data_IF_906353571467
#
_entry.id   IF_906353571467
#
_cell.length_a   1.000
_cell.length_b   1.000
_cell.length_c   1.000
_cell.angle_alpha   90.00
_cell.angle_beta   90.00
_cell.angle_gamma   90.00
#
_symmetry.space_group_name_H-M   'P 1'
#
loop_
_entity.id
_entity.type
_entity.pdbx_description
1 polymer ?
#
# COMPACT_ATOMS: atom_id res chain seq x y z
N UNK A 1 22.26 1.03 29.87
CA UNK A 1 22.60 -0.37 29.74
C UNK A 1 23.86 -0.41 29.07
N UNK A 2 24.79 -1.40 29.39
CA UNK A 2 26.04 -0.87 28.45
C UNK A 2 26.00 -2.81 28.03
N UNK A 3 26.00 -2.32 26.55
CA UNK A 3 26.34 -4.38 26.27
C UNK A 3 27.47 -4.75 25.97
N UNK A 4 28.33 -5.32 26.44
CA UNK A 4 29.24 -5.88 25.91
C UNK A 4 29.65 -7.19 25.36
N UNK A 5 30.18 -7.01 24.08
CA UNK A 5 30.51 -8.39 23.18
C UNK A 5 31.78 -8.82 23.48
N UNK A 6 32.21 -10.43 24.13
CA UNK A 6 33.54 -10.80 23.97
C UNK A 6 33.67 -11.72 23.44
N UNK A 7 34.78 -12.12 22.29
CA UNK A 7 34.50 -13.04 21.08
C UNK A 7 36.12 -13.73 21.31
N UNK A 8 36.34 -14.84 21.79
CA UNK A 8 37.49 -15.90 21.92
C UNK A 8 38.21 -15.81 20.50
N UNK A 9 37.79 -15.70 19.61
CA UNK A 9 37.95 -15.73 18.15
C UNK A 9 37.86 -14.80 17.26
N UNK A 10 38.17 -14.83 15.91
CA UNK A 10 38.19 -13.43 15.09
C UNK A 10 36.23 -13.30 14.91
N UNK A 11 36.36 -11.76 15.15
CA UNK A 11 35.18 -10.87 14.50
C UNK A 11 34.78 -10.55 12.96
N UNK A 12 34.46 -10.84 12.10
CA UNK A 12 33.85 -10.39 10.65
C UNK A 12 32.77 -9.79 10.60
N UNK A 13 32.89 -8.39 10.21
CA UNK A 13 31.33 -7.71 9.80
C UNK A 13 31.42 -6.94 8.53
N UNK A 14 30.44 -7.71 7.51
CA UNK A 14 30.53 -6.67 6.38
C UNK A 14 29.16 -6.47 6.00
N UNK A 15 29.19 -4.77 5.62
CA UNK A 15 27.77 -4.38 4.78
C UNK A 15 27.70 -3.11 3.77
N UNK A 16 25.96 -4.11 3.17
CA UNK A 16 25.90 -3.55 1.85
C UNK A 16 25.81 -2.41 1.64
N UNK A 17 26.02 -1.20 2.61
CA UNK A 17 25.52 0.50 2.92
C UNK A 17 26.85 0.90 3.73
N UNK A 18 26.32 2.00 4.20
CA UNK A 18 27.01 2.65 5.14
C UNK A 18 27.28 2.61 6.48
N UNK A 19 28.39 2.29 7.42
CA UNK A 19 28.72 2.03 8.63
C UNK A 19 28.86 3.72 9.16
N UNK A 20 27.55 4.13 10.38
CA UNK A 20 27.98 4.71 11.23
C UNK A 20 28.32 4.70 12.79
N UNK A 21 29.40 5.27 13.42
CA UNK A 21 29.51 5.10 14.96
C UNK A 21 28.91 6.42 15.58
N UNK A 22 28.64 6.40 16.57
CA UNK A 22 28.10 7.68 17.38
C UNK A 22 28.68 7.68 18.90
N UNK A 23 29.46 8.43 19.38
CA UNK A 23 29.73 7.87 21.08
C UNK A 23 29.31 9.02 21.69
N UNK A 24 28.95 9.44 22.86
CA UNK A 24 28.98 10.68 23.49
C UNK A 24 30.41 11.34 24.19
N UNK A 25 31.11 9.99 24.28
CA UNK A 25 32.78 10.20 25.18
C UNK A 25 33.60 10.10 24.20
N UNK A 26 33.56 9.70 22.90
CA UNK A 26 34.71 9.23 21.90
C UNK A 26 34.59 8.05 22.04
N UNK A 27 35.14 7.32 20.92
CA UNK A 27 35.39 6.21 20.12
C UNK A 27 36.84 5.55 20.87
N UNK A 28 37.19 4.59 21.28
CA UNK A 28 38.73 4.06 22.05
C UNK A 28 38.68 2.82 21.02
N UNK A 29 39.64 2.67 20.11
CA UNK A 29 40.34 1.02 19.57
C UNK A 29 40.88 0.50 20.14
N UNK A 30 41.24 0.03 20.88
CA UNK A 30 42.55 -0.79 21.94
C UNK A 30 43.08 -1.81 20.66
N UNK A 31 44.09 -2.18 20.12
CA UNK A 31 44.47 -3.76 19.87
C UNK A 31 46.17 -3.75 20.10
N UNK A 32 46.68 -4.53 20.42
CA UNK A 32 47.81 -5.31 20.73
C UNK A 32 48.43 -5.62 19.52
N UNK A 33 48.20 -5.50 18.09
CA UNK A 33 48.51 -5.80 16.93
C UNK A 33 48.62 -4.23 15.84
N UNK A 34 48.91 -4.60 14.19
CA UNK A 34 48.45 -4.01 14.16
C UNK A 34 47.35 -3.27 13.26
N UNK A 35 46.71 -2.30 13.17
CA UNK A 35 45.65 -1.55 12.68
C UNK A 35 45.55 -1.39 11.56
N UNK A 36 44.79 -1.37 10.74
CA UNK A 36 44.87 -1.15 9.10
C UNK A 36 43.25 -0.66 8.76
N UNK A 37 43.38 0.66 8.47
CA UNK A 37 42.26 1.06 7.91
C UNK A 37 42.36 1.50 6.43
N UNK A 38 41.60 1.09 5.33
CA UNK A 38 41.42 1.26 3.81
C UNK A 38 40.00 1.97 3.48
N UNK A 39 40.19 3.23 3.44
CA UNK A 39 39.09 3.80 2.20
C UNK A 39 39.68 4.42 1.22
N UNK A 40 38.66 4.88 -0.01
CA UNK A 40 39.52 5.63 -0.91
C UNK A 40 39.85 6.71 -1.20
N UNK A 41 39.30 7.66 0.06
CA UNK A 41 39.23 8.95 0.70
C UNK A 41 39.20 8.65 2.10
N UNK A 42 40.18 9.78 3.13
CA UNK A 42 40.15 10.24 4.34
C UNK A 42 39.56 11.44 4.20
N UNK A 43 38.59 11.92 5.17
CA UNK A 43 38.73 13.42 5.66
C UNK A 43 38.82 13.51 7.06
N UNK A 44 39.27 14.05 7.70
CA UNK A 44 38.84 14.66 9.12
C UNK A 44 37.88 15.90 9.29
N UNK A 45 37.27 16.12 9.23
CA UNK A 45 35.87 17.04 9.87
C UNK A 45 35.17 17.22 11.51
N UNK A 46 34.24 18.14 11.68
CA UNK A 46 33.55 18.34 12.87
C UNK A 46 32.85 16.85 12.78
N UNK A 47 32.67 16.41 13.87
CA UNK A 47 31.77 14.96 13.88
C UNK A 47 30.29 15.20 13.39
N UNK A 48 29.32 14.93 12.84
CA UNK A 48 28.15 14.73 12.29
C UNK A 48 27.39 14.60 13.94
N UNK A 49 26.47 15.74 13.53
CA UNK A 49 25.63 15.18 15.24
C UNK A 49 25.24 13.88 15.39
N UNK A 50 25.03 12.98 16.54
CA UNK A 50 24.33 11.89 16.62
C UNK A 50 23.13 12.37 16.09
N UNK A 51 22.38 11.33 15.91
CA UNK A 51 20.51 11.12 15.43
C UNK A 51 20.23 11.88 16.85
N UNK A 52 19.42 12.53 17.14
CA UNK A 52 18.61 13.14 17.98
C UNK A 52 17.96 12.01 19.11
N UNK A 53 18.88 11.93 19.91
CA UNK A 53 18.01 10.59 20.67
C UNK A 53 16.34 10.97 21.48
N UNK A 54 15.59 10.53 20.67
CA UNK A 54 14.05 10.43 20.77
C UNK A 54 15.04 9.99 22.41
N UNK A 55 14.52 11.04 23.58
CA UNK A 55 13.55 11.05 25.00
C UNK A 55 12.73 10.11 24.25
N UNK A 56 13.25 8.68 25.86
CA UNK A 56 11.81 7.79 25.89
C UNK A 56 10.62 8.45 26.87
N UNK A 57 9.87 9.34 26.16
CA UNK A 57 9.06 9.89 26.25
C UNK A 57 8.05 8.78 25.97
N UNK A 58 7.74 8.13 27.22
CA UNK A 58 6.38 7.06 26.58
C UNK A 58 5.42 7.63 26.50
N UNK A 59 5.05 7.54 25.14
CA UNK A 59 3.93 8.68 24.77
C UNK A 59 2.67 7.83 25.11
N UNK A 60 1.77 7.96 26.37
CA UNK A 60 1.12 7.96 27.04
C UNK A 60 -0.35 8.28 26.22
N UNK A 61 -0.64 7.65 24.64
CA UNK A 61 -1.68 7.89 24.19
C UNK A 61 -2.81 6.61 23.70
N UNK A 62 -4.01 6.70 23.75
CA UNK A 62 -5.27 6.28 23.72
C UNK A 62 -5.59 5.76 21.97
N UNK A 63 -5.59 4.85 21.96
CA UNK A 63 -5.77 4.25 20.25
C UNK A 63 -5.52 3.07 19.72
N UNK A 64 -5.62 2.73 18.23
CA UNK A 64 -5.30 1.31 17.94
C UNK A 64 -3.55 1.45 17.02
N UNK A 65 -2.82 0.67 17.56
CA UNK A 65 -1.67 0.57 17.25
C UNK A 65 -1.19 -0.54 16.24
N UNK A 66 -0.88 -0.43 14.71
CA UNK A 66 -0.22 -0.88 13.82
C UNK A 66 1.20 -0.87 12.85
N UNK A 67 1.58 -1.91 12.91
CA UNK A 67 2.70 -1.74 12.08
C UNK A 67 2.78 -1.31 10.72
N UNK A 68 3.98 -0.72 9.65
CA UNK A 68 3.95 -0.61 8.31
C UNK A 68 3.28 -1.69 7.61
N UNK A 69 3.29 -2.81 8.08
CA UNK A 69 2.91 -3.58 7.13
C UNK A 69 1.74 -4.19 7.51
N UNK A 70 1.04 -3.39 8.23
CA UNK A 70 -0.73 -3.48 8.40
C UNK A 70 -0.97 -4.65 9.94
N UNK A 71 0.21 -4.92 10.75
CA UNK A 71 0.25 -5.96 11.77
C UNK A 71 -0.76 -5.08 13.22
N UNK A 72 -1.75 -5.76 13.28
CA UNK A 72 -2.24 -5.03 14.29
C UNK A 72 -1.54 -5.06 15.87
N UNK A 73 -0.57 -4.53 16.62
CA UNK A 73 0.03 -5.19 17.37
C UNK A 73 -0.80 -4.48 18.61
N UNK A 74 -1.58 -3.52 18.94
CA UNK A 74 -2.87 -3.76 19.96
C UNK A 74 -3.80 -2.19 20.11
N UNK A 75 -4.30 -2.21 21.36
CA UNK A 75 -5.58 -1.23 21.76
C UNK A 75 -4.79 -0.23 22.69
N UNK A 76 -4.86 0.74 23.60
CA UNK A 76 -5.04 1.43 24.67
C UNK A 76 -6.65 2.11 24.84
N UNK A 77 -7.00 2.48 25.89
CA UNK A 77 -8.20 2.96 26.22
C UNK A 77 -8.02 3.34 27.80
N UNK A 78 -6.76 4.14 28.05
CA UNK A 78 -6.41 4.48 29.55
C UNK A 78 -7.06 5.70 29.97
N UNK A 79 -7.99 6.16 30.95
CA UNK A 79 -8.39 7.27 31.19
C UNK A 79 -7.28 8.36 31.17
N UNK A 80 -6.13 8.11 31.81
CA UNK A 80 -5.45 9.16 31.96
C UNK A 80 -4.29 9.49 30.82
N UNK A 81 -4.47 8.37 29.75
CA UNK A 81 -3.52 8.61 28.32
C UNK A 81 -4.43 9.90 27.58
N UNK A 82 -3.51 10.61 26.93
CA UNK A 82 -4.15 11.91 25.88
C UNK A 82 -4.59 10.65 24.97
N UNK A 83 -5.34 11.90 23.68
CA UNK A 83 -5.59 11.37 22.71
C UNK A 83 -6.97 10.78 22.63
N UNK A 84 -7.57 10.16 21.64
CA UNK A 84 -8.86 9.37 21.83
C UNK A 84 -8.36 7.67 21.27
N UNK A 85 -9.17 7.01 21.85
CA UNK A 85 -9.68 5.66 21.37
C UNK A 85 -10.02 5.14 20.51
N UNK A 86 -10.37 6.21 19.49
CA UNK A 86 -10.36 6.10 17.89
C UNK A 86 -9.76 6.74 17.24
N UNK A 87 -8.37 7.36 17.71
CA UNK A 87 -7.11 7.70 16.88
C UNK A 87 -6.10 6.28 16.75
N UNK A 88 -5.46 6.46 15.24
CA UNK A 88 -4.79 5.20 14.48
C UNK A 88 -3.49 5.58 14.36
N UNK A 89 -2.44 4.70 14.68
CA UNK A 89 -1.18 5.04 14.91
C UNK A 89 -0.77 3.65 14.33
N UNK A 90 0.32 4.12 13.11
CA UNK A 90 1.52 3.52 13.12
C UNK A 90 2.91 3.42 14.32
N UNK A 91 3.17 2.29 14.13
CA UNK A 91 4.78 2.09 15.24
C UNK A 91 5.80 0.90 14.60
N UNK A 92 7.22 0.93 15.02
CA UNK A 92 7.60 0.08 15.08
C UNK A 92 7.96 -1.56 16.02
N UNK A 93 6.57 -1.61 15.91
CA UNK A 93 6.29 -3.02 17.11
C UNK A 93 5.81 -1.94 18.58
N UNK A 94 5.61 -3.25 19.00
CA UNK A 94 5.50 -3.05 21.12
C UNK A 94 6.86 -3.89 21.88
N UNK A 95 6.87 -2.79 22.83
CA UNK A 95 7.56 -3.54 24.04
C UNK A 95 7.16 -3.46 25.37
N UNK A 96 8.04 -4.02 26.16
CA UNK A 96 7.54 -3.88 27.79
C UNK A 96 8.38 -2.96 28.24
N UNK A 97 7.56 -2.32 28.96
CA UNK A 97 8.37 -1.44 30.06
C UNK A 97 7.94 -1.29 31.73
N UNK A 98 8.70 -0.70 32.54
CA UNK A 98 8.51 -0.38 33.89
C UNK A 98 7.45 0.74 34.28
N UNK A 99 6.57 1.18 34.84
CA UNK A 99 5.91 2.09 35.68
C UNK A 99 6.43 2.24 36.59
N UNK A 100 6.66 3.81 37.65
CA UNK A 100 6.44 4.23 38.64
C UNK A 100 6.86 3.11 39.93
N UNK A 101 5.76 2.17 40.07
CA UNK A 101 5.58 1.14 40.70
C UNK A 101 6.62 -0.60 40.57
N UNK A 102 6.80 -0.46 39.29
CA UNK A 102 7.99 -1.03 38.81
C UNK A 102 6.79 -2.48 38.13
N UNK A 103 5.75 -2.46 37.58
CA UNK A 103 4.77 -3.21 37.24
C UNK A 103 5.10 -2.80 35.56
N UNK A 104 4.97 -4.49 34.79
CA UNK A 104 5.44 -4.25 33.70
C UNK A 104 4.20 -3.57 33.08
N UNK A 105 3.88 -2.39 31.79
CA UNK A 105 2.83 -2.16 30.87
C UNK A 105 3.46 -2.05 29.48
N UNK A 106 2.88 -2.46 28.43
CA UNK A 106 2.97 -2.75 27.03
C UNK A 106 2.94 -1.29 26.61
N UNK A 107 4.25 -0.48 25.28
CA UNK A 107 4.41 0.48 24.85
C UNK A 107 4.62 -0.06 23.49
N UNK A 108 4.13 1.09 22.66
CA UNK A 108 4.40 0.91 21.42
C UNK A 108 5.75 2.21 20.76
N UNK A 109 6.56 1.31 19.56
CA UNK A 109 8.04 2.31 19.74
C UNK A 109 7.33 3.45 18.35
N UNK A 110 8.04 4.40 18.31
CA UNK A 110 8.18 5.41 17.24
C UNK A 110 6.47 5.45 16.61
N UNK A 111 5.58 5.87 17.91
CA UNK A 111 4.18 6.08 17.35
C UNK A 111 3.83 7.44 16.60
N UNK A 112 3.21 6.92 15.38
CA UNK A 112 3.16 8.30 14.50
C UNK A 112 1.69 8.09 14.31
N UNK A 113 0.64 9.23 14.33
CA UNK A 113 -0.62 8.97 14.01
C UNK A 113 -0.88 9.75 12.95
N UNK A 114 -1.95 8.60 12.19
CA UNK A 114 -2.48 8.50 10.98
C UNK A 114 -3.47 9.31 10.27
N UNK A 115 -2.65 9.96 9.26
CA UNK A 115 -4.02 11.47 8.78
C UNK A 115 -4.18 11.06 7.57
N UNK A 116 -5.74 11.63 6.92
CA UNK A 116 -6.03 12.33 6.15
C UNK A 116 -5.84 13.50 5.79
N UNK A 117 -5.55 14.29 4.74
CA UNK A 117 -5.61 15.59 4.57
C UNK A 117 -4.93 16.57 5.89
N UNK A 118 -4.32 15.80 6.44
CA UNK A 118 -4.14 16.40 7.92
C UNK A 118 -4.69 16.33 9.26
N UNK A 119 -6.03 15.43 9.12
CA UNK A 119 -6.92 15.18 10.28
C UNK A 119 -6.61 14.00 10.00
N UNK A 120 -6.60 13.86 11.44
CA UNK A 120 -6.41 12.45 12.60
C UNK A 120 -7.51 11.34 11.44
N UNK A 121 -7.31 10.60 11.01
CA UNK A 121 -8.05 9.38 10.70
C UNK A 121 -8.99 8.75 11.72
N UNK A 122 -10.46 8.83 12.11
CA UNK A 122 -10.66 7.50 12.98
C UNK A 122 -10.64 6.33 12.89
N UNK A 123 -10.74 5.49 13.84
CA UNK A 123 -10.43 4.00 13.82
C UNK A 123 -11.49 3.62 12.62
N UNK A 124 -12.80 3.62 12.64
CA UNK A 124 -14.16 3.23 11.54
C UNK A 124 -13.91 3.75 10.26
N UNK A 125 -13.39 4.68 10.10
CA UNK A 125 -12.79 4.84 8.45
C UNK A 125 -11.69 4.82 8.23
N UNK A 126 -10.86 4.41 8.92
CA UNK A 126 -9.30 3.50 8.41
C UNK A 126 -10.56 2.05 8.22
N UNK A 127 -10.79 1.30 9.14
CA UNK A 127 -11.54 0.15 9.07
C UNK A 127 -12.55 0.10 7.85
N UNK A 128 -12.88 1.13 7.65
CA UNK A 128 -13.89 0.92 6.29
C UNK A 128 -13.53 0.62 5.05
N UNK A 129 -12.42 2.12 4.99
CA UNK A 129 -11.44 2.14 3.87
C UNK A 129 -10.57 0.62 3.40
N UNK A 130 -9.71 -0.11 4.76
CA UNK A 130 -9.20 -1.07 4.38
C UNK A 130 -9.82 -2.67 3.98
N UNK A 131 -11.36 -1.99 4.10
CA UNK A 131 -11.88 -3.18 4.29
C UNK A 131 -12.96 -3.05 2.65
N UNK A 132 -12.66 -1.84 1.97
CA UNK A 132 -13.02 -1.70 0.58
C UNK A 132 -11.74 -2.09 -0.16
N UNK A 133 -10.78 -1.91 0.19
CA UNK A 133 -9.58 -2.30 -0.53
C UNK A 133 -9.42 -3.79 -0.62
N UNK A 134 -9.41 -4.45 0.47
CA UNK A 134 -9.98 -6.04 0.75
C UNK A 134 -11.15 -6.10 -0.45
N UNK A 135 -11.93 -5.89 -0.15
CA UNK A 135 -13.10 -6.30 -1.17
C UNK A 135 -12.93 -6.04 -2.48
N UNK A 136 -12.54 -4.96 -3.18
CA UNK A 136 -12.05 -5.15 -4.28
C UNK A 136 -10.89 -5.55 -5.22
N UNK A 137 -9.99 -6.51 -4.31
CA UNK A 137 -8.92 -7.25 -4.32
C UNK A 137 -9.01 -8.81 -5.06
N UNK A 138 -8.21 -9.41 -5.21
CA UNK A 138 -7.99 -10.68 -5.73
C UNK A 138 -7.83 -11.04 -4.31
N UNK A 139 -8.72 -10.88 -3.42
CA UNK A 139 -8.15 -11.26 -1.98
C UNK A 139 -9.04 -12.97 -2.01
N UNK A 140 -10.17 -12.43 -2.35
CA UNK A 140 -11.35 -13.57 -2.29
C UNK A 140 -11.05 -14.65 -2.73
N UNK A 141 -10.28 -15.16 -3.66
CA UNK A 141 -9.57 -16.05 -4.59
C UNK A 141 -8.64 -17.19 -3.79
N UNK A 142 -8.85 -18.26 -3.00
CA UNK A 142 -8.24 -19.23 -2.06
C UNK A 142 -7.11 -19.14 -2.97
N UNK A 143 -6.73 -19.69 -5.03
CA UNK A 143 -5.09 -20.07 -4.99
C UNK A 143 -4.57 -18.78 -5.27
N UNK A 144 -5.02 -17.53 -4.59
CA UNK A 144 -4.38 -16.20 -4.54
C UNK A 144 -3.49 -16.40 -2.93
N UNK A 145 -2.54 -16.62 -2.92
CA UNK A 145 -1.62 -16.33 -1.63
C UNK A 145 -1.21 -15.42 -0.83
N UNK A 146 -1.03 -15.03 -0.15
CA UNK A 146 -0.20 -13.81 0.87
C UNK A 146 0.77 -13.51 -0.25
N UNK A 147 1.04 -12.59 -1.22
CA UNK A 147 2.27 -12.18 -2.00
C UNK A 147 2.37 -11.10 -2.65
N UNK A 148 3.63 -10.77 -2.66
CA UNK A 148 3.71 -9.28 -3.23
C UNK A 148 2.58 -8.82 -4.29
N UNK A 149 2.61 -9.53 -5.30
CA UNK A 149 2.01 -9.26 -6.28
C UNK A 149 0.39 -8.69 -5.85
N UNK A 150 -0.26 -9.74 -4.92
CA UNK A 150 -1.43 -9.35 -4.31
C UNK A 150 -1.24 -7.77 -3.16
N UNK A 151 -0.12 -7.74 -2.44
CA UNK A 151 0.16 -6.58 -2.01
C UNK A 151 -0.33 -5.32 -2.92
N UNK A 152 0.67 -5.65 -4.36
CA UNK A 152 0.93 -4.58 -4.90
C UNK A 152 -0.34 -4.14 -5.80
N UNK A 153 -1.15 -4.82 -5.81
CA UNK A 153 -3.00 -4.72 -6.51
C UNK A 153 -3.19 -4.02 -4.89
N UNK A 154 -3.39 -3.88 -3.97
CA UNK A 154 -3.72 -3.58 -2.72
C UNK A 154 -3.59 -1.90 -2.67
N UNK A 155 -2.58 -1.93 -3.26
CA UNK A 155 -0.88 -0.75 -2.85
C UNK A 155 -1.93 0.18 -4.23
N UNK A 156 -2.23 -0.43 -4.77
CA UNK A 156 -2.13 0.45 -6.36
C UNK A 156 -4.21 1.07 -5.94
N UNK A 157 -4.72 -0.01 -6.04
CA UNK A 157 -6.49 0.23 -5.46
C UNK A 157 -6.31 1.35 -4.29
N UNK A 158 -5.36 1.11 -3.36
CA UNK A 158 -5.64 2.04 -2.29
C UNK A 158 -4.88 3.57 -2.72
N UNK A 159 -4.06 3.74 -3.64
CA UNK A 159 -3.65 4.70 -4.13
C UNK A 159 -4.63 5.28 -5.17
N UNK A 160 -5.48 5.18 -5.98
CA UNK A 160 -6.34 4.90 -6.41
C UNK A 160 -7.44 5.80 -5.67
N UNK A 161 -8.16 5.06 -4.38
CA UNK A 161 -8.91 5.52 -3.48
C UNK A 161 -8.64 7.13 -3.10
N UNK A 162 -7.40 7.44 -2.75
CA UNK A 162 -6.62 8.94 -2.52
C UNK A 162 -6.96 9.98 -3.03
N UNK A 163 -7.14 9.40 -4.48
CA UNK A 163 -7.92 10.43 -5.55
C UNK A 163 -9.58 10.44 -5.79
N UNK A 164 -10.37 9.03 -6.06
CA UNK A 164 -10.95 9.09 -6.81
C UNK A 164 -12.04 8.58 -5.16
N UNK A 165 -12.81 9.47 -4.74
CA UNK A 165 -13.46 9.28 -3.24
C UNK A 165 -15.04 8.04 -3.56
N UNK A 166 -15.68 7.84 -4.56
CA UNK A 166 -16.53 7.01 -5.39
C UNK A 166 -15.57 5.07 -4.90
N UNK A 167 -15.97 4.75 -3.58
CA UNK A 167 -15.58 3.55 -3.31
C UNK A 167 -16.81 2.86 -3.63
N UNK A 168 -17.07 1.83 -4.32
CA UNK A 168 -17.84 0.95 -5.32
C UNK A 168 -17.74 -0.38 -4.18
N UNK A 169 -16.77 -0.91 -3.45
CA UNK A 169 -16.60 -1.97 -2.90
C UNK A 169 -17.13 -2.16 -1.42
N UNK A 170 -17.44 -1.35 -0.98
CA UNK A 170 -17.26 -1.14 0.33
C UNK A 170 -18.66 -2.12 1.02
N UNK A 171 -19.63 -1.99 0.59
CA UNK A 171 -20.52 -3.32 0.85
C UNK A 171 -20.58 -4.75 0.18
N UNK A 172 -19.85 -4.79 -0.36
CA UNK A 172 -19.00 -6.26 -0.83
C UNK A 172 -19.08 -7.18 0.14
N UNK A 173 -19.27 -8.87 -0.02
CA UNK A 173 -19.72 -9.52 1.13
C UNK A 173 -18.12 -9.79 1.58
N UNK A 174 -16.65 -9.52 0.61
CA UNK A 174 -15.73 -9.61 1.35
C UNK A 174 -15.53 -8.72 2.28
N UNK A 175 -15.88 -7.06 2.37
CA UNK A 175 -15.88 -5.86 3.33
C UNK A 175 -15.93 -6.32 3.76
N UNK A 176 -17.48 -7.49 3.98
CA UNK A 176 -18.30 -7.68 5.81
C UNK A 176 -17.63 -8.41 6.21
N UNK A 177 -16.76 -9.33 5.52
CA UNK A 177 -16.43 -10.53 5.94
C UNK A 177 -14.92 -9.80 6.62
N UNK A 178 -13.98 -9.01 6.28
CA UNK A 178 -13.27 -8.28 6.48
C UNK A 178 -13.85 -7.92 8.16
N UNK A 179 -15.15 -6.97 8.10
CA UNK A 179 -15.45 -6.04 9.56
C UNK A 179 -15.83 -6.81 10.00
N UNK A 180 -16.90 -7.68 9.94
CA UNK A 180 -17.10 -9.42 10.87
C UNK A 180 -15.93 -9.73 11.50
N UNK A 181 -14.50 -10.20 10.92
CA UNK A 181 -13.27 -10.36 11.57
C UNK A 181 -12.73 -9.56 12.83
N UNK A 182 -12.35 -10.36 13.88
CA UNK A 182 -11.80 -9.79 15.11
C UNK A 182 -10.59 -9.18 14.75
N UNK A 183 -10.40 -7.85 15.29
CA UNK A 183 -9.01 -7.13 14.56
C UNK A 183 -7.68 -7.78 14.87
N UNK A 184 -7.20 -8.89 15.88
CA UNK A 184 -6.30 -9.39 16.06
C UNK A 184 -6.27 -11.00 15.02
N UNK A 185 -7.27 -11.44 14.79
CA UNK A 185 -7.50 -12.48 14.25
C UNK A 185 -7.05 -11.99 12.28
N UNK A 186 -6.94 -10.69 12.07
CA UNK A 186 -6.15 -9.94 10.57
C UNK A 186 -4.86 -10.22 10.94
N UNK A 187 -4.19 -10.23 11.58
CA UNK A 187 -2.55 -10.31 11.82
C UNK A 187 -2.57 -11.93 11.04
N UNK A 188 -1.09 -12.07 9.86
CA UNK A 188 -1.13 -13.40 9.05
C UNK A 188 -2.18 -13.52 8.00
N UNK A 189 -3.16 -12.78 7.51
CA UNK A 189 -4.24 -13.24 6.66
C UNK A 189 -4.52 -12.46 5.84
N UNK A 190 -4.69 -12.49 4.76
CA UNK A 190 -4.79 -11.23 3.16
C UNK A 190 -5.59 -10.02 3.66
N UNK A 191 -5.88 -9.77 4.72
CA UNK A 191 -6.61 -8.47 5.45
C UNK A 191 -5.64 -7.66 6.13
N UNK A 192 -4.24 -8.48 6.19
CA UNK A 192 -2.95 -7.63 6.66
C UNK A 192 -2.67 -6.71 6.03
N UNK A 193 -2.58 -7.39 4.60
CA UNK A 193 -2.14 -6.84 3.65
C UNK A 193 -3.27 -5.31 2.87
N UNK A 194 -4.20 -5.37 3.03
CA UNK A 194 -5.44 -4.45 2.78
C UNK A 194 -5.32 -3.10 4.13
N UNK A 195 -4.70 -3.38 5.15
CA UNK A 195 -4.86 -2.48 5.99
C UNK A 195 -2.86 -2.11 5.89
N UNK A 196 -2.06 -2.56 5.70
CA UNK A 196 -0.71 -1.82 4.92
C UNK A 196 -0.56 -1.09 3.52
N UNK A 197 -1.62 -1.37 3.03
CA UNK A 197 -2.04 -0.69 1.82
C UNK A 197 -2.71 0.80 2.34
N UNK A 198 -3.63 0.49 3.43
CA UNK A 198 -4.13 2.21 3.77
C UNK A 198 -2.99 2.65 4.28
N UNK A 199 -2.04 1.95 5.00
CA UNK A 199 -0.94 2.74 5.87
C UNK A 199 -0.25 3.30 4.80
N UNK A 200 -0.03 2.75 3.89
CA UNK A 200 1.59 2.81 2.84
C UNK A 200 1.07 4.27 2.17
N UNK A 201 -0.61 4.07 1.66
CA UNK A 201 -1.17 4.90 1.30
C UNK A 201 -0.91 6.60 1.83
N UNK A 202 -1.43 6.55 3.24
CA UNK A 202 -1.39 7.49 4.01
C UNK A 202 0.06 8.29 4.13
N UNK A 203 0.87 7.50 4.16
CA UNK A 203 2.44 7.40 5.27
C UNK A 203 3.34 7.86 3.58
N UNK A 204 3.03 7.45 2.85
CA UNK A 204 4.38 7.51 1.56
C UNK A 204 3.57 8.54 0.29
N UNK A 205 4.50 9.03 -0.61
CA UNK A 205 4.10 9.70 -1.73
C UNK A 205 4.38 8.68 -2.80
N UNK A 206 4.54 7.40 -2.83
CA UNK A 206 4.69 6.42 -3.86
C UNK A 206 3.43 6.38 -4.39
N UNK A 207 3.25 6.14 -5.07
CA UNK A 207 1.85 5.77 -5.69
C UNK A 207 1.88 4.42 -6.76
N UNK A 208 1.38 3.16 -6.54
CA UNK A 208 1.52 1.87 -6.79
C UNK A 208 0.68 1.70 -8.54
N UNK A 209 -0.22 2.24 -8.66
CA UNK A 209 -1.08 2.59 -9.67
C UNK A 209 -0.43 3.46 -10.64
N UNK A 210 0.71 4.29 -10.95
CA UNK A 210 1.60 4.52 -11.66
C UNK A 210 1.20 6.01 -12.57
N UNK A 211 -0.01 6.81 -11.09
CA UNK A 211 -0.55 7.90 -11.58
C UNK A 211 -2.06 7.22 -12.39
N UNK A 212 -2.84 6.63 -12.13
CA UNK A 212 -4.02 5.79 -12.55
C UNK A 212 -4.69 6.62 -11.61
N UNK A 213 -6.16 6.81 -12.65
CA UNK A 213 -7.49 7.68 -11.80
C UNK A 213 -8.81 6.83 -11.46
N UNK A 214 -8.91 5.13 -12.45
CA UNK A 214 -9.83 4.86 -12.19
C UNK A 214 -8.63 3.16 -12.24
N UNK A 215 -9.53 1.96 -11.77
CA UNK A 215 -9.16 0.44 -11.99
C UNK A 215 -10.22 -0.17 -12.54
N UNK A 216 -10.06 -1.24 -13.53
CA UNK A 216 -10.88 -2.18 -13.58
C UNK A 216 -10.43 -4.05 -13.34
N UNK A 217 -11.52 -4.70 -12.58
CA UNK A 217 -11.25 -6.06 -12.40
C UNK A 217 -11.54 -6.93 -13.63
N UNK A 218 -11.58 -8.05 -13.34
CA UNK A 218 -10.88 -9.27 -14.18
C UNK A 218 -12.63 -9.38 -14.92
N UNK A 219 -13.93 -9.02 -14.54
CA UNK A 219 -15.07 -9.14 -15.14
C UNK A 219 -15.38 -8.05 -15.94
N UNK A 220 -14.05 -7.12 -16.58
CA UNK A 220 -14.05 -6.53 -17.71
C UNK A 220 -13.30 -7.14 -18.61
N UNK A 221 -12.23 -8.48 -18.47
CA UNK A 221 -11.85 -8.67 -19.51
C UNK A 221 -12.56 -10.01 -20.25
N UNK A 222 -14.15 -10.10 -19.85
CA UNK A 222 -14.38 -11.16 -20.50
C UNK A 222 -15.13 -10.55 -22.05
N UNK A 223 -15.68 -9.58 -22.09
CA UNK A 223 -16.00 -9.21 -23.26
C UNK A 223 -15.06 -9.17 -24.73
N UNK A 224 -16.09 -9.67 -25.39
CA UNK A 224 -15.86 -9.57 -26.95
C UNK A 224 -15.27 -8.50 -27.33
N UNK A 225 -14.36 -8.58 -28.78
CA UNK A 225 -14.03 -6.98 -29.44
C UNK A 225 -15.34 -6.43 -29.92
N UNK A 226 -16.53 -7.29 -30.60
CA UNK A 226 -17.40 -7.24 -31.34
C UNK A 226 -18.67 -6.55 -30.54
N UNK A 227 -18.40 -6.86 -28.82
CA UNK A 227 -19.31 -6.49 -27.87
C UNK A 227 -19.51 -4.53 -27.66
N UNK A 228 -20.79 -4.07 -28.10
CA UNK A 228 -20.72 -2.81 -28.13
C UNK A 228 -21.82 -2.09 -27.05
N UNK A 229 -22.35 -3.37 -25.71
CA UNK A 229 -23.18 -2.47 -24.88
C UNK A 229 -22.14 -1.83 -24.12
N UNK A 230 -23.01 -0.71 -23.46
CA UNK A 230 -22.23 0.35 -22.48
C UNK A 230 -22.30 -0.26 -21.62
N UNK A 231 -23.00 -0.70 -21.22
CA UNK A 231 -23.16 -1.75 -19.71
C UNK A 231 -23.54 -3.03 -19.32
N UNK A 232 -23.64 -3.95 -18.21
CA UNK A 232 -24.28 -4.86 -17.97
C UNK A 232 -25.64 -5.17 -17.23
N UNK A 233 -25.99 -3.79 -17.09
CA UNK A 233 -26.91 -3.61 -16.14
C UNK A 233 -26.48 -3.78 -14.84
N UNK A 234 -25.35 -4.06 -14.53
CA UNK A 234 -24.72 -3.82 -13.02
C UNK A 234 -23.38 -3.02 -12.61
N UNK A 235 -22.71 -3.25 -14.06
CA UNK A 235 -21.58 -2.36 -13.93
C UNK A 235 -21.49 -1.66 -15.59
N UNK A 236 -20.76 -0.20 -15.60
CA UNK A 236 -20.40 -0.15 -17.17
C UNK A 236 -19.08 -0.82 -17.99
N UNK A 237 -19.09 -1.36 -19.12
CA UNK A 237 -18.20 -1.26 -19.70
C UNK A 237 -17.12 -0.75 -20.44
N UNK A 238 -16.51 -0.46 -19.78
CA UNK A 238 -15.38 0.77 -20.11
C UNK A 238 -14.71 0.46 -21.27
N UNK A 239 -14.16 -0.45 -22.09
CA UNK A 239 -13.97 -0.06 -23.77
C UNK A 239 -14.85 0.28 -24.70
N UNK A 240 -16.48 0.21 -23.98
CA UNK A 240 -17.50 0.89 -24.66
C UNK A 240 -17.84 2.04 -23.65
N UNK A 241 -18.05 2.25 -22.68
CA UNK A 241 -18.04 3.64 -22.50
C UNK A 241 -16.66 4.97 -22.84
N UNK A 242 -15.75 4.37 -22.10
CA UNK A 242 -14.46 5.19 -22.40
C UNK A 242 -13.48 5.11 -23.53
N UNK A 243 -13.61 3.62 -24.33
CA UNK A 243 -12.45 3.28 -24.70
C UNK A 243 -10.69 3.19 -24.17
N UNK A 244 -10.21 1.93 -24.81
CA UNK A 244 -8.98 2.28 -24.00
C UNK A 244 -7.70 1.36 -25.23
N UNK A 245 -6.40 1.75 -24.90
CA UNK A 245 -5.27 1.16 -25.06
C UNK A 245 -4.24 0.50 -23.77
N UNK A 246 -4.30 -0.25 -24.13
CA UNK A 246 -3.25 -1.15 -22.85
C UNK A 246 -1.66 -1.85 -23.97
N UNK A 247 -0.75 -1.49 -23.26
CA UNK A 247 0.29 -1.68 -23.20
C UNK A 247 0.93 -3.08 -23.29
N UNK A 248 1.68 -3.73 -24.12
CA UNK A 248 1.98 -4.78 -24.64
C UNK A 248 2.06 -6.11 -23.03
N UNK A 249 2.51 -5.33 -22.45
CA UNK A 249 3.36 -5.97 -21.28
C UNK A 249 2.23 -5.99 -20.40
N UNK A 250 1.37 -4.82 -20.20
CA UNK A 250 0.40 -5.00 -19.44
C UNK A 250 -1.09 -5.79 -20.02
N UNK A 251 -1.15 -6.34 -20.94
CA UNK A 251 -1.96 -7.03 -21.77
C UNK A 251 -1.41 -8.72 -21.56
N UNK A 252 -0.46 -8.38 -21.59
CA UNK A 252 0.02 -10.12 -21.18
C UNK A 252 -0.04 -10.15 -19.88
N UNK A 253 -0.06 -9.45 -18.89
CA UNK A 253 0.29 -9.61 -17.70
C UNK A 253 -1.21 -9.50 -16.81
N UNK A 254 -2.27 -9.31 -17.79
CA UNK A 254 -3.66 -8.73 -16.81
C UNK A 254 -4.14 -9.90 -17.67
N UNK A 255 -4.07 -10.65 -18.62
CA UNK A 255 -4.47 -11.47 -19.18
C UNK A 255 -3.93 -13.10 -17.90
N UNK A 256 -2.73 -13.37 -17.62
CA UNK A 256 -2.07 -14.11 -17.17
C UNK A 256 -2.95 -13.87 -15.65
N UNK A 257 -3.21 -12.69 -15.31
CA UNK A 257 -3.88 -12.44 -13.70
C UNK A 257 -5.64 -13.22 -14.17
N UNK A 258 -6.10 -12.95 -14.96
CA UNK A 258 -7.43 -13.08 -15.27
C UNK A 258 -7.82 -14.55 -15.57
N UNK A 259 -6.57 -15.43 -15.95
CA UNK A 259 -6.69 -16.66 -15.90
C UNK A 259 -6.14 -17.22 -14.56
N UNK A 260 -5.59 -17.07 -14.06
CA UNK A 260 -5.26 -17.13 -12.83
C UNK A 260 -6.91 -17.39 -11.81
N UNK A 261 -7.26 -16.38 -11.95
CA UNK A 261 -9.05 -16.59 -11.41
C UNK A 261 -9.85 -16.90 -12.04
N UNK A 262 -9.49 -17.75 -12.86
CA UNK A 262 -10.49 -18.39 -13.44
C UNK A 262 -11.62 -17.88 -14.58
N UNK A 263 -10.86 -16.28 -14.83
CA UNK A 263 -11.91 -15.75 -15.82
C UNK A 263 -11.69 -15.94 -17.10
N UNK A 264 -12.20 -15.00 -18.09
CA UNK A 264 -12.19 -15.28 -19.47
C UNK A 264 -11.26 -14.35 -20.07
N UNK A 265 -10.86 -14.09 -21.08
CA UNK A 265 -9.67 -13.27 -21.44
C UNK A 265 -10.23 -13.18 -22.67
N UNK A 266 -11.01 -12.21 -22.95
CA UNK A 266 -11.34 -11.88 -24.41
C UNK A 266 -11.46 -10.34 -25.22
N UNK A 267 -10.90 -9.46 -24.28
CA UNK A 267 -10.95 -7.97 -24.40
C UNK A 267 -9.57 -7.58 -25.50
N UNK A 268 -9.99 -6.76 -26.66
CA UNK A 268 -9.15 -6.21 -27.09
C UNK A 268 -7.60 -5.38 -26.50
N UNK A 269 -6.81 -5.33 -26.77
CA UNK A 269 -5.49 -4.87 -26.28
C UNK A 269 -5.50 -3.02 -26.46
N UNK A 270 -6.44 -3.32 -27.99
CA UNK A 270 -6.86 -1.53 -28.34
C UNK A 270 -8.93 -1.45 -28.57
N UNK A 271 -8.99 -0.22 -27.91
CA UNK A 271 -10.74 -0.80 -28.61
C UNK A 271 -11.57 1.06 -28.38
N UNK A 272 -11.51 1.87 -29.54
CA UNK A 272 -12.27 2.97 -29.48
C UNK A 272 -13.88 2.73 -28.76
N UNK A 273 -14.43 3.80 -28.57
CA UNK A 273 -16.17 3.71 -27.88
C UNK A 273 -16.64 3.13 -29.30
N UNK A 274 -17.84 2.33 -29.02
CA UNK A 274 -18.42 2.20 -30.61
C UNK A 274 -19.66 3.63 -31.24
N UNK A 275 -19.98 4.36 -30.19
CA UNK A 275 -20.55 5.17 -30.08
C UNK A 275 -20.74 6.42 -29.32
N UNK A 276 -22.43 7.26 -29.35
CA UNK A 276 -22.29 8.11 -28.42
C UNK A 276 -23.56 7.25 -27.50
N UNK A 277 -23.30 6.75 -26.08
CA UNK A 277 -23.86 5.95 -25.15
C UNK A 277 -25.31 7.47 -24.62
N UNK A 278 -26.46 6.54 -25.23
CA UNK A 278 -27.26 7.39 -25.03
C UNK A 278 -27.97 8.04 -23.59
N UNK A 279 -27.41 7.72 -22.77
CA UNK A 279 -27.94 7.52 -21.06
C UNK A 279 -26.73 8.80 -20.74
N UNK A 280 -25.34 8.58 -21.69
CA UNK A 280 -24.61 9.48 -21.03
C UNK A 280 -24.32 10.71 -22.20
N UNK A 281 -24.53 12.06 -21.49
CA UNK A 281 -24.34 13.08 -22.43
C UNK A 281 -22.42 13.48 -22.79
N UNK A 282 -21.84 12.83 -21.75
CA UNK A 282 -20.57 12.99 -21.68
C UNK A 282 -20.16 12.21 -22.22
N UNK A 283 -20.31 10.69 -22.80
CA UNK A 283 -19.63 9.98 -23.68
C UNK A 283 -19.13 10.07 -25.24
N UNK A 284 -18.54 9.78 -25.22
CA UNK A 284 -17.95 10.44 -27.20
C UNK A 284 -17.79 9.35 -27.75
N UNK A 285 -17.79 9.19 -29.53
CA UNK A 285 -17.96 8.00 -29.76
C UNK A 285 -16.64 7.84 -30.77
N UNK A 286 -16.12 7.00 -31.03
CA UNK A 286 -14.86 6.37 -31.97
C UNK A 286 -13.56 7.29 -31.22
N UNK A 287 -13.24 7.70 -29.75
CA UNK A 287 -12.61 7.68 -28.79
C UNK A 287 -12.06 6.50 -27.79
N UNK A 288 -10.47 6.95 -27.68
CA UNK A 288 -9.97 6.17 -26.54
C UNK A 288 -9.65 7.39 -25.17
N UNK A 289 -10.52 6.74 -24.09
CA UNK A 289 -10.01 8.08 -23.03
C UNK A 289 -9.28 7.20 -21.76
N UNK A 290 -9.11 6.03 -22.01
CA UNK A 290 -7.59 5.48 -20.97
C UNK A 290 -6.52 4.73 -21.78
N UNK A 291 -5.40 4.30 -21.13
CA UNK A 291 -4.18 4.22 -21.42
C UNK A 291 -4.03 3.35 -19.67
N UNK A 292 -3.37 2.12 -19.50
CA UNK A 292 -2.68 1.23 -19.22
C UNK A 292 -1.30 1.46 -18.36
N UNK A 293 -1.30 2.11 -17.12
CA UNK A 293 -0.53 2.68 -16.21
C UNK A 293 -0.10 1.36 -15.62
N UNK A 294 -0.37 0.26 -15.18
CA UNK A 294 -0.23 -0.72 -14.00
C UNK A 294 -0.91 -2.06 -14.07
N UNK A 295 -0.69 -3.59 -14.08
CA UNK A 295 -1.59 -4.50 -14.14
C UNK A 295 -1.01 -5.42 -12.75
N UNK A 296 -2.08 -5.91 -11.66
CA UNK A 296 -1.59 -6.51 -10.82
C UNK A 296 -2.71 -7.95 -10.51
N UNK A 297 -1.96 -9.02 -11.13
CA UNK A 297 -3.35 -9.90 -10.99
C UNK A 297 -4.56 -9.67 -11.49
N UNK A 298 -5.85 -9.91 -11.20
CA UNK A 298 -6.99 -9.91 -12.25
C UNK A 298 -6.88 -8.32 -12.47
N UNK A 299 -6.25 -7.58 -11.96
CA UNK A 299 -6.74 -5.85 -11.73
C UNK A 299 -5.75 -4.80 -12.55
N UNK A 300 -6.63 -4.11 -13.29
CA UNK A 300 -5.67 -3.21 -14.38
C UNK A 300 -6.07 -1.62 -14.03
N UNK A 301 -5.30 -0.77 -13.97
CA UNK A 301 -4.71 0.54 -13.45
C UNK A 301 -5.14 1.49 -15.02
N UNK A 302 -5.99 2.44 -14.61
CA UNK A 302 -5.85 3.44 -15.58
C UNK A 302 -5.52 4.88 -15.24
N UNK A 303 -4.90 5.25 -16.42
CA UNK A 303 -4.90 7.06 -16.33
C UNK A 303 -6.16 7.43 -17.09
N UNK A 304 -6.57 8.49 -17.21
CA UNK A 304 -7.96 9.25 -17.76
C UNK A 304 -6.80 10.24 -18.91
N UNK A 305 -7.03 9.89 -19.89
CA UNK A 305 -6.42 11.27 -21.00
C UNK A 305 -7.28 12.35 -20.67
N UNK A 306 -6.03 13.54 -20.50
CA UNK A 306 -6.19 15.03 -20.57
C UNK A 306 -7.20 15.11 -22.17
N UNK A 307 -6.76 14.65 -23.18
CA UNK A 307 -7.02 15.12 -24.58
C UNK A 307 -7.55 13.54 -25.18
N UNK A 308 -9.31 13.06 -25.46
CA UNK A 308 -9.32 11.70 -25.77
C UNK A 308 -8.71 11.60 -27.56
N UNK A 309 -8.05 10.62 -27.50
CA UNK A 309 -7.92 10.43 -29.01
C UNK A 309 -8.74 9.69 -29.84
N UNK A 310 -8.69 10.45 -30.75
CA UNK A 310 -10.01 10.10 -31.95
C UNK A 310 -9.64 8.82 -32.62
N UNK A 311 -10.27 8.05 -33.90
CA UNK A 311 -10.45 7.00 -34.24
C UNK A 311 -9.89 8.12 -35.69
N UNK A 312 -8.55 7.52 -36.08
CA UNK A 312 -8.10 8.00 -37.34
C UNK A 312 -9.17 7.56 -38.26
N UNK A 313 -9.01 7.86 -39.85
CA UNK A 313 -9.83 6.92 -41.02
C UNK A 313 -9.28 7.40 -41.91
N UNK A 314 -7.96 6.35 -42.41
CA UNK A 314 -7.28 6.58 -43.90
C UNK A 314 -8.60 7.07 -44.41
N UNK A 315 -8.42 8.68 -45.43
CA UNK A 315 -8.82 8.47 -46.46
C UNK A 315 -8.71 7.60 -47.54
N UNK A 316 -9.38 7.02 -47.97
CA UNK A 316 -9.56 5.85 -49.24
C UNK A 316 -9.42 6.63 -50.06
#
# INVERSE_FOLDING_TARGET
MSYNLRVKGNITTNVGGTTRIYAKEGVEINSNGRIDYFAPEYSYGEPEDPPARFDDRIINVNGHFYNNDGTFEGKINESDFQGSVNDVYVCDGKSTQKDKNGNDFVTYNNTRILKENDVNIPHEKFTTLSSTIYGESSAYKISIGFTMELAMEMFAIASVHKINKIAYGSDSDQAQLFREKEIEKRNGTKMQLAIGALIYSLTSENDASNGATMWDGAEQAQFLPNDNRFSTGKFEIHMNTMGWTISDEHYKKWKIGVEKLGGTFNVPQEKYTPGVNPNNRFSTSETIALESTAVYLGTIFWKELKSRKKKVYEKK
#
